data_IF_870834380072
#
_entry.id   IF_870834380072
#
_cell.length_a   1.000
_cell.length_b   1.000
_cell.length_c   1.000
_cell.angle_alpha   90.00
_cell.angle_beta   90.00
_cell.angle_gamma   90.00
#
_symmetry.space_group_name_H-M   'P 1'
#
loop_
_entity.id
_entity.type
_entity.pdbx_description
1 polymer ?
#
# COMPACT_ATOMS: atom_id res chain seq x y z
N UNK A 1 -37.39 6.53 -25.76
CA UNK A 1 -37.04 6.40 -24.27
C UNK A 1 -36.15 6.30 -23.92
N UNK A 2 -35.07 7.00 -22.92
CA UNK A 2 -34.16 6.36 -22.46
C UNK A 2 -34.82 6.19 -20.97
N UNK A 3 -33.77 4.89 -20.44
CA UNK A 3 -33.82 4.59 -19.37
C UNK A 3 -33.41 5.27 -18.05
N UNK A 4 -33.73 5.79 -17.49
CA UNK A 4 -33.97 6.72 -16.33
C UNK A 4 -33.40 5.45 -15.53
N UNK A 5 -32.26 4.94 -15.09
CA UNK A 5 -31.57 4.50 -13.86
C UNK A 5 -31.67 5.79 -12.97
N UNK A 6 -33.06 4.93 -11.72
CA UNK A 6 -32.77 5.84 -10.71
C UNK A 6 -31.46 6.11 -9.69
N UNK A 7 -31.26 7.08 -9.32
CA UNK A 7 -30.49 7.57 -7.84
C UNK A 7 -30.99 7.47 -6.74
N UNK A 8 -31.95 6.59 -6.46
CA UNK A 8 -32.80 6.74 -5.22
C UNK A 8 -32.40 5.93 -3.90
N UNK A 9 -31.43 5.27 -4.19
CA UNK A 9 -31.19 4.10 -3.07
C UNK A 9 -29.94 3.70 -2.30
N UNK A 10 -29.26 5.06 -2.14
CA UNK A 10 -27.88 5.59 -1.36
C UNK A 10 -27.80 6.28 -0.10
N UNK A 11 -29.31 6.50 -0.18
CA UNK A 11 -29.81 6.85 1.14
C UNK A 11 -30.01 6.27 2.72
N UNK A 12 -29.37 5.51 2.79
CA UNK A 12 -29.77 4.38 4.08
C UNK A 12 -28.15 4.50 4.38
N UNK A 13 -28.43 5.51 5.78
CA UNK A 13 -27.47 5.07 6.94
C UNK A 13 -25.70 4.94 6.74
N UNK A 14 -25.12 5.76 5.88
CA UNK A 14 -23.76 5.77 5.79
C UNK A 14 -23.63 6.84 7.47
N UNK A 15 -23.61 5.92 8.85
CA UNK A 15 -22.91 6.33 9.76
C UNK A 15 -21.44 6.56 9.18
N UNK A 16 -20.91 8.10 9.40
CA UNK A 16 -19.72 8.64 9.30
C UNK A 16 -19.01 7.31 9.58
N UNK A 17 -18.40 6.18 8.51
CA UNK A 17 -17.29 5.14 8.86
C UNK A 17 -16.15 6.01 9.05
N UNK A 18 -15.85 6.06 10.38
CA UNK A 18 -14.45 6.85 10.62
C UNK A 18 -13.23 6.07 10.27
N UNK A 19 -12.01 6.58 9.79
CA UNK A 19 -10.55 6.19 9.41
C UNK A 19 -10.18 5.37 10.24
N UNK A 20 -9.42 4.31 10.02
CA UNK A 20 -8.53 2.92 11.04
C UNK A 20 -7.74 3.97 11.39
N UNK A 21 -7.60 3.90 12.67
CA UNK A 21 -6.57 4.49 13.76
C UNK A 21 -5.87 3.91 13.47
N UNK A 22 -4.35 4.68 13.68
CA UNK A 22 -2.78 4.40 13.16
C UNK A 22 -2.03 3.70 13.70
N UNK A 23 -2.75 3.45 15.41
CA UNK A 23 -2.62 2.20 16.58
C UNK A 23 -2.56 0.92 16.10
N UNK A 24 -3.89 0.82 14.83
CA UNK A 24 -3.87 -0.54 14.46
C UNK A 24 -2.97 -1.47 14.03
N UNK A 25 -1.73 -0.53 13.19
CA UNK A 25 -0.94 -0.71 12.67
C UNK A 25 0.63 -0.73 13.27
N UNK A 26 0.13 -2.07 13.59
CA UNK A 26 1.49 -2.02 15.57
C UNK A 26 2.42 -2.69 14.45
N UNK A 27 3.42 -3.24 15.27
CA UNK A 27 4.99 -3.63 15.09
C UNK A 27 4.25 -5.36 14.23
N UNK A 28 3.57 -5.97 14.88
CA UNK A 28 2.94 -7.53 14.65
C UNK A 28 2.19 -7.88 13.47
N UNK A 29 1.42 -6.35 12.58
CA UNK A 29 1.01 -5.98 11.41
C UNK A 29 2.59 -5.87 10.68
N UNK A 30 2.77 -5.16 10.74
CA UNK A 30 4.21 -5.08 9.70
C UNK A 30 4.73 -6.21 9.63
N UNK A 31 5.39 -7.34 11.08
CA UNK A 31 6.06 -8.15 11.38
C UNK A 31 5.48 -9.44 10.89
N UNK A 32 4.08 -9.38 10.99
CA UNK A 32 3.42 -10.64 10.86
C UNK A 32 2.48 -11.05 10.03
N UNK A 33 1.68 -10.46 9.35
CA UNK A 33 0.26 -9.57 8.78
C UNK A 33 0.61 -9.07 6.97
N UNK A 34 1.80 -8.39 7.23
CA UNK A 34 1.43 -7.64 5.68
C UNK A 34 2.00 -8.04 5.04
N UNK A 35 2.12 -8.26 3.25
CA UNK A 35 2.45 -9.03 2.42
C UNK A 35 4.08 -8.45 2.52
N UNK A 36 4.91 -9.32 1.90
CA UNK A 36 6.43 -9.52 2.01
C UNK A 36 7.37 -9.55 3.63
N UNK A 37 6.23 -9.82 4.54
CA UNK A 37 6.94 -10.05 5.99
C UNK A 37 7.65 -11.11 6.23
N UNK A 38 7.80 -12.33 5.24
CA UNK A 38 8.53 -13.18 4.93
C UNK A 38 9.93 -12.59 4.37
N UNK A 39 10.01 -12.05 3.62
CA UNK A 39 11.05 -11.42 2.62
C UNK A 39 11.69 -10.54 3.22
N UNK A 40 11.28 -9.28 4.71
CA UNK A 40 11.62 -8.53 4.81
C UNK A 40 12.45 -9.12 5.37
N UNK A 41 12.08 -9.63 7.00
CA UNK A 41 12.56 -10.58 7.82
C UNK A 41 13.75 -11.51 7.81
N UNK A 42 13.74 -12.02 6.65
CA UNK A 42 14.83 -12.90 6.05
C UNK A 42 16.11 -11.88 5.48
N UNK A 43 15.51 -10.60 4.64
CA UNK A 43 16.66 -9.67 4.24
C UNK A 43 16.69 -8.61 3.97
N UNK A 44 15.85 -8.67 5.67
CA UNK A 44 15.83 -6.78 6.03
C UNK A 44 15.53 -5.56 5.09
N UNK A 45 14.63 -6.17 4.00
CA UNK A 45 13.75 -4.83 2.83
C UNK A 45 14.98 -5.20 1.91
N UNK A 46 16.06 -5.90 1.62
CA UNK A 46 16.81 -6.15 0.38
C UNK A 46 16.19 -6.76 -1.20
N UNK A 47 15.15 -7.51 -0.30
CA UNK A 47 14.53 -8.25 -1.49
C UNK A 47 12.82 -7.79 -1.11
N UNK A 48 12.01 -7.92 -2.32
CA UNK A 48 10.68 -7.76 -2.95
C UNK A 48 9.90 -9.23 -2.34
N UNK A 49 8.52 -9.15 -1.82
CA UNK A 49 7.75 -10.30 -2.47
C UNK A 49 7.53 -10.26 -4.07
N UNK A 50 7.18 -11.10 -4.90
CA UNK A 50 6.83 -11.44 -5.89
C UNK A 50 6.41 -10.08 -6.50
N UNK A 51 5.38 -10.18 -6.09
CA UNK A 51 3.98 -9.03 -6.52
C UNK A 51 5.01 -7.45 -6.49
N UNK A 52 5.39 -7.01 -5.40
CA UNK A 52 5.79 -6.19 -5.06
C UNK A 52 6.93 -6.04 -5.90
N UNK A 53 7.64 -6.58 -6.48
CA UNK A 53 8.77 -6.28 -7.15
C UNK A 53 8.44 -6.24 -8.80
N UNK A 54 7.07 -7.35 -9.13
CA UNK A 54 6.59 -6.81 -10.27
C UNK A 54 6.25 -5.58 -10.17
N UNK A 55 4.95 -5.04 -9.26
CA UNK A 55 4.37 -3.83 -9.28
C UNK A 55 5.75 -2.58 -9.54
N UNK A 56 6.84 -2.92 -8.85
CA UNK A 56 8.24 -2.16 -8.42
C UNK A 56 8.41 -1.60 -10.13
N UNK A 57 8.80 -2.72 -10.60
CA UNK A 57 8.94 -2.84 -12.02
C UNK A 57 8.51 -2.36 -13.16
N UNK A 58 6.84 -2.23 -13.08
CA UNK A 58 5.95 -0.92 -14.00
C UNK A 58 6.26 0.11 -13.31
N UNK A 59 6.64 0.57 -12.35
CA UNK A 59 7.14 1.91 -12.27
C UNK A 59 8.27 2.62 -13.01
N UNK A 60 8.94 1.61 -14.02
CA UNK A 60 10.34 2.27 -14.32
C UNK A 60 10.61 3.42 -13.54
N UNK A 61 11.20 3.27 -12.25
CA UNK A 61 12.04 3.96 -11.86
C UNK A 61 13.65 4.03 -12.22
N UNK A 62 14.36 4.95 -12.56
CA UNK A 62 15.40 5.75 -13.83
C UNK A 62 16.22 6.25 -12.19
N UNK A 63 17.39 6.19 -12.24
CA UNK A 63 18.44 7.50 -11.69
C UNK A 63 17.96 8.83 -11.94
N UNK A 64 17.76 10.02 -10.97
CA UNK A 64 17.69 10.82 -10.68
C UNK A 64 16.07 11.20 -11.00
N UNK A 65 14.96 10.33 -10.73
CA UNK A 65 13.48 10.38 -10.52
C UNK A 65 13.45 11.02 -9.15
N UNK A 66 12.74 11.37 -8.44
CA UNK A 66 12.01 11.46 -7.75
C UNK A 66 10.72 11.15 -7.66
N UNK A 67 10.64 10.47 -6.56
CA UNK A 67 9.57 9.06 -6.42
C UNK A 67 9.09 9.14 -4.71
N UNK A 68 7.78 9.20 -4.50
CA UNK A 68 7.12 8.84 -3.55
C UNK A 68 6.45 7.91 -3.70
N UNK A 69 6.46 7.41 -1.63
CA UNK A 69 5.49 6.01 -1.55
C UNK A 69 4.83 6.52 -0.61
N UNK A 70 3.47 6.45 -1.09
CA UNK A 70 2.68 6.53 0.05
C UNK A 70 1.83 5.44 0.39
N UNK A 71 1.82 5.12 1.94
CA UNK A 71 1.88 3.83 2.54
C UNK A 71 3.12 2.85 3.02
N UNK A 72 3.84 3.80 2.73
CA UNK A 72 5.39 3.20 2.73
C UNK A 72 5.75 2.15 3.69
N UNK A 73 5.06 1.94 4.78
CA UNK A 73 4.99 0.62 5.41
C UNK A 73 6.44 0.62 6.17
N UNK A 74 7.34 -0.52 6.19
CA UNK A 74 8.65 -0.73 6.72
C UNK A 74 9.41 -0.31 5.78
N UNK A 75 9.46 0.40 4.65
CA UNK A 75 10.22 1.32 3.34
C UNK A 75 11.23 0.58 2.68
N UNK A 76 11.23 -0.57 2.09
CA UNK A 76 11.58 -1.54 1.34
C UNK A 76 11.60 -1.35 0.01
N UNK A 77 10.52 -0.83 -0.60
CA UNK A 77 10.26 0.49 -1.97
C UNK A 77 11.70 1.85 -1.70
N UNK A 78 11.52 2.21 -0.79
CA UNK A 78 12.74 3.53 -1.18
C UNK A 78 14.01 3.24 -0.98
N UNK A 79 14.49 1.81 -0.36
CA UNK A 79 15.75 1.53 -0.21
C UNK A 79 15.46 0.92 -1.27
N UNK A 80 14.79 0.23 -2.60
CA UNK A 80 14.85 -0.34 -3.84
C UNK A 80 15.26 1.18 -4.94
N UNK A 81 14.41 2.49 -4.50
CA UNK A 81 14.55 3.01 -5.60
C UNK A 81 15.93 4.02 -5.19
N UNK A 82 16.51 4.26 -4.09
CA UNK A 82 17.64 4.69 -4.02
C UNK A 82 18.41 3.83 -4.36
N UNK A 83 19.30 2.32 -4.38
CA UNK A 83 19.48 1.21 -5.31
C UNK A 83 20.12 1.86 -6.29
N UNK A 84 19.00 2.12 -7.35
CA UNK A 84 18.87 2.81 -8.66
C UNK A 84 18.98 3.98 -9.25
N UNK A 85 19.42 4.25 -8.04
CA UNK A 85 19.82 6.47 -7.59
C UNK A 85 19.04 7.33 -7.85
N UNK A 86 17.77 6.73 -7.41
CA UNK A 86 16.55 8.18 -7.29
C UNK A 86 17.16 8.50 -5.82
N UNK A 87 15.86 9.95 -6.27
CA UNK A 87 15.36 9.97 -4.14
C UNK A 87 14.63 9.86 -4.05
N UNK A 88 14.13 8.98 -3.08
CA UNK A 88 12.93 8.07 -2.25
C UNK A 88 11.81 9.36 -1.44
N UNK A 89 11.07 9.25 -1.38
CA UNK A 89 10.37 9.87 -0.57
C UNK A 89 9.22 8.75 0.12
N UNK A 90 9.09 9.05 1.43
CA UNK A 90 8.13 7.89 2.08
C UNK A 90 7.17 8.80 2.98
N UNK A 91 5.54 8.27 2.84
CA UNK A 91 4.62 8.73 3.91
C UNK A 91 3.67 7.92 4.24
N UNK A 92 3.66 7.59 5.80
CA UNK A 92 3.02 6.56 6.30
C UNK A 92 2.16 7.36 7.63
N UNK A 93 0.85 7.02 7.75
CA UNK A 93 0.06 7.89 8.57
C UNK A 93 0.51 7.11 10.31
N UNK A 94 0.82 5.47 10.18
CA UNK A 94 1.36 4.91 11.49
C UNK A 94 2.91 5.27 12.18
N UNK A 95 3.02 5.60 13.33
CA UNK A 95 4.35 5.94 13.71
C UNK A 95 5.18 4.93 13.89
N UNK A 96 4.92 3.41 14.17
CA UNK A 96 5.59 2.36 13.95
C UNK A 96 6.48 2.67 12.57
N UNK A 97 5.51 2.22 11.03
CA UNK A 97 5.99 2.26 9.87
C UNK A 97 7.03 3.16 9.56
N UNK A 98 6.58 4.57 10.03
CA UNK A 98 7.65 5.58 9.66
C UNK A 98 9.18 5.34 10.53
N UNK A 99 8.87 4.53 11.68
CA UNK A 99 9.98 4.04 12.65
C UNK A 99 11.13 3.38 11.57
N UNK A 100 10.36 2.25 10.98
CA UNK A 100 10.62 1.21 10.53
C UNK A 100 11.31 1.36 9.05
N UNK A 101 10.44 2.24 8.52
CA UNK A 101 11.36 2.71 7.11
C UNK A 101 12.13 3.63 7.08
N UNK A 102 12.79 4.35 8.48
CA UNK A 102 13.64 5.12 8.86
C UNK A 102 14.73 4.27 8.89
N UNK A 103 14.66 3.45 9.67
CA UNK A 103 15.68 1.88 10.02
C UNK A 103 16.30 1.60 8.68
N UNK A 104 15.57 1.09 8.01
CA UNK A 104 15.66 0.70 6.84
C UNK A 104 16.49 1.23 5.55
N UNK A 105 15.89 2.67 5.43
CA UNK A 105 15.98 3.30 4.20
C UNK A 105 16.98 4.39 4.60
N UNK A 106 17.38 4.81 5.92
CA UNK A 106 18.61 5.33 6.15
C UNK A 106 19.91 4.35 6.80
N UNK A 107 19.81 3.20 6.42
CA UNK A 107 20.82 2.45 7.17
C UNK A 107 22.34 2.23 6.40
N UNK A 108 22.19 2.90 5.39
CA UNK A 108 23.31 3.09 4.06
C UNK A 108 23.41 4.82 4.41
N UNK A 109 24.45 4.94 4.64
CA UNK A 109 25.36 6.62 5.11
C UNK A 109 25.49 7.43 3.47
N UNK A 110 25.85 6.44 2.49
CA UNK A 110 26.22 7.10 1.19
C UNK A 110 24.77 7.22 0.49
N UNK A 111 23.97 6.67 0.89
CA UNK A 111 22.42 7.05 0.24
C UNK A 111 21.75 7.91 1.34
N UNK A 112 22.05 8.31 2.46
CA UNK A 112 21.40 8.89 3.26
C UNK A 112 20.80 10.13 2.90
N UNK A 113 21.06 10.80 1.93
CA UNK A 113 20.37 12.09 1.51
C UNK A 113 19.54 12.13 0.46
N UNK A 114 19.59 11.00 -0.04
CA UNK A 114 18.78 10.69 -1.09
C UNK A 114 17.08 9.79 -0.83
N UNK A 115 16.84 9.96 0.50
CA UNK A 115 15.66 9.42 0.87
C UNK A 115 15.04 10.21 2.23
N UNK A 116 13.91 10.71 2.07
CA UNK A 116 12.84 11.08 3.26
C UNK A 116 12.06 10.65 4.10
N UNK A 117 11.67 10.05 4.83
CA UNK A 117 10.16 9.54 5.60
C UNK A 117 9.48 10.51 6.44
N UNK A 118 8.07 10.71 6.26
CA UNK A 118 7.36 11.44 7.17
C UNK A 118 6.08 10.59 7.53
N UNK A 119 5.83 11.09 8.67
CA UNK A 119 4.76 10.73 9.31
C UNK A 119 3.28 11.85 9.01
N UNK A 120 2.56 11.01 8.03
CA UNK A 120 1.38 11.91 7.30
C UNK A 120 0.13 11.20 6.88
N UNK A 121 -0.67 11.45 6.59
CA UNK A 121 -1.89 11.29 6.10
C UNK A 121 -1.94 11.41 4.67
N UNK A 122 -2.18 10.02 3.97
CA UNK A 122 -2.30 9.73 2.11
C UNK A 122 -3.71 11.33 1.88
N UNK A 123 -4.46 11.37 2.33
CA UNK A 123 -5.51 12.99 2.45
C UNK A 123 -4.80 14.13 2.31
N UNK A 124 -3.38 14.35 3.34
CA UNK A 124 -3.07 15.66 3.23
C UNK A 124 -1.71 15.36 2.78
N UNK A 125 -1.09 15.55 2.05
CA UNK A 125 0.76 15.21 1.63
C UNK A 125 1.58 16.34 1.86
N UNK A 126 2.46 16.04 2.47
CA UNK A 126 3.25 17.72 2.92
C UNK A 126 4.22 17.66 1.92
N UNK A 127 3.85 17.98 0.41
CA UNK A 127 4.77 18.31 -0.38
C UNK A 127 4.11 19.37 -1.74
N UNK A 128 4.94 20.04 -2.09
CA UNK A 128 4.33 21.11 -3.17
C UNK A 128 3.65 19.89 -4.19
N UNK A 129 2.94 20.86 -5.13
CA UNK A 129 2.37 20.51 -6.45
C UNK A 129 3.31 19.76 -7.68
N UNK A 130 3.43 18.77 -8.23
CA UNK A 130 4.10 18.64 -9.20
C UNK A 130 5.61 18.23 -8.98
N UNK A 131 6.23 17.86 -7.84
CA UNK A 131 7.21 17.47 -6.99
C UNK A 131 7.74 15.96 -7.57
N UNK A 132 6.85 15.23 -8.28
CA UNK A 132 7.73 13.87 -8.20
C UNK A 132 7.06 13.16 -9.58
N UNK A 133 8.27 12.90 -10.25
CA UNK A 133 8.28 11.91 -11.04
C UNK A 133 7.32 10.66 -11.37
N UNK A 134 7.68 9.61 -10.35
CA UNK A 134 7.06 8.79 -10.10
C UNK A 134 5.71 8.85 -8.47
N UNK A 135 4.63 8.77 -8.69
CA UNK A 135 3.86 8.12 -7.17
C UNK A 135 3.38 6.86 -7.02
N UNK A 136 3.52 6.17 -6.18
CA UNK A 136 3.16 5.21 -5.60
C UNK A 136 2.56 4.77 -4.41
N UNK A 137 1.45 3.84 -4.66
CA UNK A 137 0.61 3.39 -4.02
C UNK A 137 0.78 2.07 -3.90
N UNK A 138 0.95 1.20 -3.10
CA UNK A 138 1.17 -0.62 -2.50
C UNK A 138 0.38 -0.83 -1.87
N UNK A 139 -0.32 -1.74 -2.16
CA UNK A 139 -1.10 -2.48 -0.88
C UNK A 139 -1.55 -1.08 0.09
N UNK A 140 -2.08 -0.22 -0.36
CA UNK A 140 -2.79 1.37 0.76
C UNK A 140 -4.45 1.25 0.14
N UNK A 141 -4.50 0.82 -0.87
CA UNK A 141 -5.92 1.63 -1.21
C UNK A 141 -7.79 0.40 -0.83
N UNK A 142 -6.87 -0.67 -0.31
CA UNK A 142 -7.70 -1.73 -0.18
C UNK A 142 -7.62 -1.30 1.85
N UNK A 143 -7.00 -0.34 2.36
CA UNK A 143 -7.12 0.23 3.99
C UNK A 143 -7.83 1.58 3.70
N UNK A 144 -7.88 2.13 2.75
CA UNK A 144 -8.85 3.26 2.84
C UNK A 144 -10.20 2.81 2.69
N UNK A 145 -11.19 3.88 2.76
CA UNK A 145 -12.98 4.25 2.77
C UNK A 145 -12.29 4.84 1.75
N UNK A 146 -13.92 4.51 0.45
CA UNK A 146 -14.32 5.30 -1.02
C UNK A 146 -13.74 6.95 -0.85
N UNK A 147 -14.26 7.68 0.26
CA UNK A 147 -13.72 8.90 0.40
C UNK A 147 -12.62 9.25 1.01
N UNK A 148 -11.97 8.61 1.46
CA UNK A 148 -10.60 8.62 1.69
C UNK A 148 -9.67 8.39 0.45
N UNK A 149 -10.08 7.64 -0.20
CA UNK A 149 -9.30 7.29 -1.53
C UNK A 149 -9.44 8.17 -2.42
N UNK A 150 -10.78 9.24 -2.71
CA UNK A 150 -10.83 10.31 -3.55
C UNK A 150 -10.26 11.29 -2.97
N UNK A 151 -10.04 11.62 -1.89
CA UNK A 151 -8.74 12.63 -1.39
C UNK A 151 -7.23 12.48 -1.64
N UNK A 152 -7.00 11.09 -1.35
CA UNK A 152 -5.80 10.46 -1.53
C UNK A 152 -5.59 10.56 -3.01
N UNK A 153 -6.10 10.32 -3.80
CA UNK A 153 -6.37 10.43 -5.09
C UNK A 153 -5.98 12.01 -5.65
N UNK A 154 -6.68 12.54 -5.29
CA UNK A 154 -6.92 14.23 -5.63
C UNK A 154 -5.05 14.54 -4.68
N UNK A 155 -4.52 14.18 -3.79
CA UNK A 155 -3.45 14.35 -3.33
C UNK A 155 -2.09 13.76 -4.41
N UNK A 156 -2.41 12.13 -4.55
CA UNK A 156 -1.39 12.25 -5.26
C UNK A 156 -1.26 12.85 -7.35
N UNK A 157 -2.25 13.03 -7.14
CA UNK A 157 -2.33 14.04 -8.57
C UNK A 157 -1.85 15.13 -8.43
N UNK A 158 -2.37 15.98 -7.39
CA UNK A 158 -1.42 17.69 -7.35
C UNK A 158 -0.08 17.03 -6.68
N UNK A 159 0.46 16.16 -6.48
CA UNK A 159 1.87 16.12 -5.97
C UNK A 159 2.52 15.36 -7.16
N UNK A 160 1.96 14.51 -8.42
CA UNK A 160 2.82 14.12 -9.16
C UNK A 160 2.91 15.43 -10.47
N UNK A 161 3.43 15.03 -11.24
CA UNK A 161 4.31 16.08 -11.92
C UNK A 161 3.36 15.75 -13.49
N UNK A 162 3.49 16.89 -14.45
CA UNK A 162 2.69 16.42 -15.41
C UNK A 162 2.96 14.99 -16.13
N UNK A 163 3.88 14.88 -16.81
CA UNK A 163 4.71 13.56 -16.83
C UNK A 163 4.70 12.35 -16.15
N UNK A 164 4.36 12.63 -15.18
CA UNK A 164 4.87 11.36 -14.39
C UNK A 164 3.58 10.67 -14.02
N UNK A 165 4.06 9.33 -13.65
CA UNK A 165 3.35 8.37 -13.35
C UNK A 165 2.94 8.39 -12.07
N UNK A 166 1.83 7.70 -12.04
CA UNK A 166 1.04 6.87 -10.81
C UNK A 166 0.92 5.23 -11.25
N UNK A 167 1.37 4.61 -10.04
CA UNK A 167 1.20 3.10 -9.80
C UNK A 167 0.54 2.84 -8.91
N UNK A 168 -0.63 1.82 -8.86
CA UNK A 168 -1.10 1.52 -7.88
C UNK A 168 -1.30 0.03 -8.02
N UNK A 169 -0.59 -0.69 -6.70
CA UNK A 169 -1.17 -1.53 -6.73
C UNK A 169 -1.75 -2.45 -5.46
N UNK A 170 -2.49 -3.44 -5.17
CA UNK A 170 -3.75 -3.55 -4.35
C UNK A 170 -3.73 -5.03 -4.40
N UNK A 171 -4.28 -5.96 -3.66
CA UNK A 171 -4.06 -7.76 -3.17
C UNK A 171 -5.31 -7.45 -2.23
N UNK A 172 -6.09 -8.78 -1.87
CA UNK A 172 -6.76 -9.17 -3.58
C UNK A 172 -7.66 -7.96 -3.81
N UNK A 173 -7.96 -8.07 -5.02
CA UNK A 173 -8.93 -7.44 -6.34
C UNK A 173 -10.66 -8.24 -5.49
N UNK A 174 -11.50 -7.64 -6.22
CA UNK A 174 -12.91 -8.53 -6.37
C UNK A 174 -12.91 -10.11 -7.32
N UNK A 175 -12.17 -9.60 -8.47
CA UNK A 175 -11.69 -11.11 -9.24
C UNK A 175 -11.30 -11.62 -8.51
N UNK A 176 -10.74 -11.76 -7.38
CA UNK A 176 -9.64 -12.79 -6.95
C UNK A 176 -10.89 -13.62 -6.18
N UNK A 177 -12.21 -12.76 -5.16
CA UNK A 177 -12.81 -13.06 -4.39
C UNK A 177 -13.67 -13.54 -4.81
N UNK A 178 -14.08 -12.89 -6.08
CA UNK A 178 -15.34 -14.08 -6.74
C UNK A 178 -15.18 -15.30 -7.51
N UNK A 179 -13.94 -14.91 -8.00
CA UNK A 179 -13.38 -16.50 -8.91
C UNK A 179 -12.24 -17.14 -8.77
N UNK A 180 -11.15 -16.73 -8.05
CA UNK A 180 -9.73 -17.08 -7.67
C UNK A 180 -10.18 -18.00 -6.24
N UNK A 181 -10.91 -16.80 -5.45
CA UNK A 181 -11.01 -17.52 -3.77
C UNK A 181 -11.45 -18.84 -4.11
N UNK A 182 -13.60 -19.48 -4.53
CA UNK A 182 -13.86 -20.57 -3.94
C UNK A 182 -12.72 -21.86 -4.19
N UNK A 183 -12.04 -21.39 -5.42
CA UNK A 183 -10.96 -22.50 -6.11
C UNK A 183 -10.24 -22.85 -4.95
N UNK A 184 -9.19 -21.52 -4.38
CA UNK A 184 -8.13 -21.60 -3.74
C UNK A 184 -8.31 -22.22 -2.38
N UNK A 185 -9.43 -21.99 -1.89
CA UNK A 185 -10.02 -22.60 -0.78
C UNK A 185 -10.65 -24.00 -0.88
N UNK A 186 -11.38 -24.08 -2.18
CA UNK A 186 -11.55 -25.99 -2.02
C UNK A 186 -10.25 -26.49 -2.08
N UNK A 187 -9.31 -26.34 -2.30
CA UNK A 187 -8.03 -27.08 -2.57
C UNK A 187 -6.90 -27.10 -1.08
N UNK A 188 -7.08 -25.57 -0.81
CA UNK A 188 -6.71 -25.25 1.25
C UNK A 188 -7.38 -26.32 1.49
N UNK A 189 -8.51 -26.51 1.80
CA UNK A 189 -9.27 -27.03 2.55
C UNK A 189 -8.97 -28.49 2.33
N UNK A 190 -8.65 -29.32 1.00
CA UNK A 190 -8.51 -30.49 0.69
C UNK A 190 -7.04 -30.90 1.34
N UNK A 191 -6.16 -29.89 1.68
CA UNK A 191 -5.21 -30.46 2.19
C UNK A 191 -5.44 -29.90 3.55
N UNK A 192 -6.43 -29.95 4.22
CA UNK A 192 -6.22 -29.80 5.89
C UNK A 192 -5.82 -28.68 6.46
N UNK A 193 -6.24 -27.45 5.50
CA UNK A 193 -5.87 -25.80 5.86
C UNK A 193 -7.28 -25.63 5.99
N UNK A 194 -8.01 -25.85 6.44
CA UNK A 194 -9.43 -25.25 6.21
C UNK A 194 -10.06 -24.38 6.76
N UNK A 195 -9.15 -24.51 8.03
CA UNK A 195 -9.18 -23.46 8.97
C UNK A 195 -8.56 -22.22 9.09
N UNK A 196 -7.63 -22.07 7.99
CA UNK A 196 -7.12 -20.60 7.66
C UNK A 196 -7.82 -20.02 6.55
N UNK A 197 -8.53 -20.68 5.78
CA UNK A 197 -9.63 -20.28 4.52
C UNK A 197 -11.30 -20.22 4.87
N UNK A 198 -12.14 -19.18 5.32
CA UNK A 198 -13.08 -18.81 5.50
C UNK A 198 -14.36 -18.68 4.36
N UNK A 199 -15.85 -19.21 4.54
CA UNK A 199 -16.39 -19.21 3.62
C UNK A 199 -16.44 -17.79 2.98
N UNK A 200 -16.49 -16.71 3.89
CA UNK A 200 -16.12 -15.04 3.72
C UNK A 200 -14.79 -14.64 3.95
N UNK A 201 -13.94 -14.21 2.53
CA UNK A 201 -12.30 -14.66 3.24
C UNK A 201 -12.41 -13.07 3.52
N UNK A 202 -13.46 -12.05 3.91
CA UNK A 202 -13.45 -10.58 4.51
C UNK A 202 -13.56 -11.25 6.10
N UNK A 203 -14.20 -12.26 6.54
CA UNK A 203 -14.59 -12.88 7.97
C UNK A 203 -13.02 -12.41 8.74
N UNK A 204 -13.11 -12.18 9.69
CA UNK A 204 -11.96 -12.28 10.68
C UNK A 204 -11.90 -13.27 11.59
N UNK A 205 -10.71 -14.24 11.40
CA UNK A 205 -10.38 -15.16 12.04
C UNK A 205 -9.47 -15.14 12.95
N UNK A 206 -9.24 -15.96 14.00
CA UNK A 206 -8.72 -16.12 15.32
C UNK A 206 -7.13 -16.55 14.35
N UNK A 207 -6.92 -17.01 13.29
CA UNK A 207 -5.37 -16.90 12.51
C UNK A 207 -5.28 -15.86 11.86
N UNK A 208 -6.10 -14.72 11.72
CA UNK A 208 -6.03 -13.49 11.28
C UNK A 208 -6.24 -12.50 12.55
N UNK A 209 -6.38 -13.09 13.72
CA UNK A 209 -6.44 -11.87 14.73
C UNK A 209 -5.01 -11.69 15.16
#
# INVERSE_FOLDING_TARGET
MPLGIERETWQMGIEQIQPVRPERYDKDYFLGACEGYTEFIASEGAHLSRRLSQAFEVAEVAPGMRVLDIGCGRGEILGHCVRLGARAYGVDYAPVAVRMARQSALADEETRDAVGVYQADAKILPFPAASFDRVLMFDLVEHLHPWELDQALAEARRVLRPDGRFIIHTAPNVWYDQYAYPLVRLVRTLMGQGARYPKDPRAIIPANL
#
